data_IF_318119039139
#
_entry.id   IF_318119039139
#
_cell.length_a   1.000
_cell.length_b   1.000
_cell.length_c   1.000
_cell.angle_alpha   90.00
_cell.angle_beta   90.00
_cell.angle_gamma   90.00
#
_symmetry.space_group_name_H-M   'P 1'
#
loop_
_entity.id
_entity.type
_entity.pdbx_description
1 polymer ?
#
# COMPACT_ATOMS: atom_id res chain seq x y z
N UNK A 1 -5.49 -3.68 4.29
CA UNK A 1 -3.81 -3.72 4.15
C UNK A 1 -3.23 -2.53 5.16
N UNK A 2 -2.60 -2.59 5.21
CA UNK A 2 -1.44 -1.64 5.92
C UNK A 2 -0.07 -0.85 5.19
N UNK A 3 -0.33 0.14 5.56
CA UNK A 3 1.26 0.56 4.75
C UNK A 3 1.63 1.66 6.08
N UNK A 4 2.98 1.42 5.85
CA UNK A 4 4.22 1.99 6.69
C UNK A 4 5.10 2.81 6.07
N UNK A 5 4.85 4.32 5.80
CA UNK A 5 5.92 4.37 5.14
C UNK A 5 7.42 5.19 5.76
N UNK A 6 8.62 4.91 5.46
CA UNK A 6 9.87 4.74 6.03
C UNK A 6 10.86 5.79 5.58
N UNK A 7 11.82 6.65 6.53
CA UNK A 7 12.33 7.60 5.48
C UNK A 7 13.61 6.03 4.68
N UNK A 8 13.96 6.60 3.62
CA UNK A 8 14.80 6.49 2.64
C UNK A 8 15.94 7.41 1.93
N UNK A 9 16.68 7.26 1.35
CA UNK A 9 17.88 8.09 0.96
C UNK A 9 17.55 9.63 0.17
N UNK A 10 17.74 10.57 1.00
CA UNK A 10 17.23 12.20 0.75
C UNK A 10 15.91 12.55 1.74
N UNK A 11 15.38 11.23 2.80
CA UNK A 11 14.55 11.92 3.86
C UNK A 11 15.43 11.17 5.37
N UNK A 12 14.84 12.12 6.39
CA UNK A 12 15.69 11.93 7.68
C UNK A 12 13.91 11.00 8.43
N UNK A 13 13.40 10.79 9.45
CA UNK A 13 12.48 10.56 9.62
C UNK A 13 11.88 11.88 10.58
N UNK A 14 12.28 12.92 10.97
CA UNK A 14 12.17 14.13 11.14
C UNK A 14 11.51 14.78 10.14
N UNK A 15 12.12 14.79 8.89
CA UNK A 15 11.69 15.34 7.64
C UNK A 15 10.41 14.93 7.13
N UNK A 16 10.59 13.33 7.20
CA UNK A 16 9.04 12.98 6.94
C UNK A 16 7.77 13.10 7.87
N UNK A 17 8.16 13.22 8.79
CA UNK A 17 7.21 13.33 9.66
C UNK A 17 6.60 15.13 9.77
N UNK A 18 7.36 15.81 9.71
CA UNK A 18 6.92 17.30 9.35
C UNK A 18 6.36 17.52 8.15
N UNK A 19 6.54 16.46 6.64
CA UNK A 19 6.48 16.25 5.63
C UNK A 19 4.51 16.56 5.51
N UNK A 20 4.03 17.31 4.44
CA UNK A 20 2.76 16.94 4.06
C UNK A 20 2.39 15.84 3.07
N UNK A 21 1.90 14.84 3.61
CA UNK A 21 1.69 13.62 3.14
C UNK A 21 0.41 13.35 2.77
N UNK A 22 0.47 12.45 1.52
CA UNK A 22 -1.03 11.81 1.19
C UNK A 22 -0.51 11.01 0.16
N UNK A 23 -1.44 9.60 0.45
CA UNK A 23 -1.26 8.09 0.49
C UNK A 23 -2.42 8.24 -0.94
N UNK A 24 -2.52 7.39 -1.94
CA UNK A 24 -3.43 6.37 -2.81
C UNK A 24 -2.79 4.90 -3.13
N UNK A 25 -3.78 4.00 -3.02
CA UNK A 25 -3.85 2.83 -3.39
C UNK A 25 -4.89 2.58 -4.79
N UNK A 26 -3.75 2.86 -5.92
CA UNK A 26 -4.34 2.91 -7.23
C UNK A 26 -5.27 1.95 -7.56
N UNK A 27 -5.81 2.18 -8.95
CA UNK A 27 -6.58 0.89 -9.52
C UNK A 27 -7.06 -0.10 -8.63
N UNK A 28 -7.70 -0.23 -8.18
CA UNK A 28 -9.11 -0.57 -6.96
C UNK A 28 -10.10 -0.72 -7.66
N UNK A 29 -11.23 -2.48 -7.53
CA UNK A 29 -12.39 -1.84 -7.80
C UNK A 29 -12.84 -1.66 -6.00
N UNK A 30 -13.62 -0.55 -5.99
CA UNK A 30 -14.03 0.07 -4.37
C UNK A 30 -15.80 -0.80 -4.48
N UNK A 31 -16.51 -1.29 -5.31
CA UNK A 31 -17.64 -1.49 -5.18
C UNK A 31 -17.67 -3.06 -5.11
N UNK A 32 -18.48 -3.51 -4.62
CA UNK A 32 -18.50 -5.27 -4.36
C UNK A 32 -20.03 -5.73 -4.10
N UNK A 33 -20.15 -7.03 -4.20
CA UNK A 33 -21.90 -7.71 -4.02
C UNK A 33 -21.70 -8.79 -2.96
N UNK A 34 -21.82 -8.95 -1.78
CA UNK A 34 -21.45 -9.48 -0.71
C UNK A 34 -22.95 -10.47 -0.35
N UNK A 35 -22.68 -11.78 -0.36
CA UNK A 35 -23.40 -12.84 -0.20
C UNK A 35 -23.13 -13.43 0.88
N UNK A 36 -24.20 -12.92 1.98
CA UNK A 36 -24.43 -12.97 3.16
C UNK A 36 -24.68 -14.17 3.83
N UNK A 37 -25.06 -15.82 2.82
CA UNK A 37 -25.36 -16.97 3.49
C UNK A 37 -23.81 -17.52 3.20
N UNK A 38 -22.82 -17.40 2.46
CA UNK A 38 -21.70 -17.96 2.21
C UNK A 38 -20.42 -16.96 2.43
N UNK A 39 -20.69 -15.93 3.07
CA UNK A 39 -19.65 -14.89 3.42
C UNK A 39 -18.89 -14.70 1.94
N UNK A 40 -18.99 -14.91 0.81
CA UNK A 40 -18.28 -14.40 -0.51
C UNK A 40 -18.61 -12.89 -0.94
N UNK A 41 -17.83 -12.70 -1.23
CA UNK A 41 -17.29 -10.72 -1.47
C UNK A 41 -16.86 -11.05 -3.17
N UNK A 42 -17.86 -10.64 -3.93
CA UNK A 42 -16.88 -10.11 -5.65
C UNK A 42 -16.84 -8.77 -5.69
N UNK A 43 -15.67 -8.39 -6.29
CA UNK A 43 -15.25 -6.94 -6.63
C UNK A 43 -16.28 -6.47 -8.08
N UNK A 44 -16.79 -5.30 -8.07
CA UNK A 44 -17.51 -4.67 -8.94
C UNK A 44 -16.84 -3.61 -9.64
N UNK A 45 -17.09 -2.69 -10.62
CA UNK A 45 -16.82 -1.55 -11.21
C UNK A 45 -15.19 -1.30 -11.83
N UNK A 46 -15.11 -0.39 -12.33
CA UNK A 46 -13.78 -0.19 -12.67
C UNK A 46 -12.94 0.75 -12.08
N UNK A 47 -11.91 -0.03 -12.27
CA UNK A 47 -10.53 0.51 -11.54
C UNK A 47 -10.67 2.26 -10.97
N UNK A 48 -10.18 2.37 -9.75
CA UNK A 48 -10.22 3.89 -9.07
C UNK A 48 -9.16 3.88 -8.22
N UNK A 49 -8.50 4.89 -7.72
CA UNK A 49 -8.06 5.17 -6.16
C UNK A 49 -8.86 5.31 -5.17
N UNK A 50 -7.79 4.66 -4.03
CA UNK A 50 -8.21 5.00 -2.62
C UNK A 50 -7.56 5.24 -2.15
N UNK A 51 -8.24 6.46 -1.10
CA UNK A 51 -7.14 6.96 -0.23
C UNK A 51 -7.30 6.05 0.99
N UNK A 52 -6.23 5.81 1.83
CA UNK A 52 -6.66 4.95 2.95
C UNK A 52 -6.71 5.90 4.04
N UNK A 53 -6.85 5.58 5.17
CA UNK A 53 -7.27 6.37 6.64
C UNK A 53 -5.71 6.51 7.14
N UNK A 54 -5.44 7.58 7.57
CA UNK A 54 -4.20 7.97 8.08
C UNK A 54 -4.00 7.47 9.43
N UNK A 55 -3.37 6.75 10.32
CA UNK A 55 -3.11 6.16 11.49
C UNK A 55 -2.45 7.40 12.50
N UNK A 56 -1.81 7.01 13.66
CA UNK A 56 -0.46 7.60 14.07
C UNK A 56 0.77 7.61 13.17
N UNK A 57 1.15 9.06 13.14
CA UNK A 57 2.92 9.15 12.45
C UNK A 57 2.75 8.87 10.84
N UNK A 58 3.54 7.90 10.20
CA UNK A 58 3.07 7.86 8.93
C UNK A 58 2.84 6.21 8.78
N UNK A 59 1.84 6.42 9.42
CA UNK A 59 0.91 4.54 9.40
C UNK A 59 -0.39 4.85 8.55
N UNK A 60 -0.98 3.91 7.53
CA UNK A 60 -2.15 4.16 6.81
C UNK A 60 -2.86 2.75 7.06
N UNK A 61 -3.70 2.60 6.59
CA UNK A 61 -4.81 1.63 6.88
C UNK A 61 -6.10 1.55 5.74
N UNK A 62 -6.43 0.61 5.01
CA UNK A 62 -7.26 0.40 4.01
C UNK A 62 -7.96 -0.89 4.62
N UNK A 63 -9.28 -1.04 4.40
CA UNK A 63 -9.92 -2.33 4.49
C UNK A 63 -10.23 -2.30 2.41
N UNK A 64 -9.83 -3.78 1.55
CA UNK A 64 -9.61 -3.80 0.44
C UNK A 64 -10.80 -4.65 0.11
N UNK A 65 -11.93 -5.00 -0.50
CA UNK A 65 -12.61 -6.08 -1.75
C UNK A 65 -11.15 -6.66 -1.91
N UNK A 66 -11.64 -8.06 -2.01
CA UNK A 66 -10.91 -9.26 -2.51
C UNK A 66 -10.99 -8.73 -3.81
N UNK A 67 -9.62 -8.77 -4.34
CA UNK A 67 -9.75 -8.65 -6.06
C UNK A 67 -8.36 -9.42 -6.47
N UNK A 68 -8.05 -9.14 -7.72
CA UNK A 68 -6.92 -9.30 -7.99
C UNK A 68 -6.25 -7.87 -8.69
N UNK A 69 -5.36 -7.99 -8.24
CA UNK A 69 -4.50 -6.35 -9.22
C UNK A 69 -3.78 -6.51 -9.97
N UNK A 70 -3.52 -5.72 -11.09
CA UNK A 70 -2.87 -5.35 -12.35
C UNK A 70 -1.79 -4.85 -12.84
N UNK A 71 -1.16 -4.49 -13.45
CA UNK A 71 0.09 -4.44 -13.71
C UNK A 71 0.14 -2.61 -13.08
N UNK A 72 1.37 -2.38 -12.88
CA UNK A 72 1.53 -0.45 -12.41
C UNK A 72 1.79 -0.30 -11.13
N UNK A 73 1.37 1.32 -11.03
CA UNK A 73 1.69 1.74 -9.77
C UNK A 73 0.77 0.98 -8.59
N UNK A 74 1.05 0.31 -7.77
CA UNK A 74 -0.05 0.21 -6.44
C UNK A 74 -0.35 1.12 -5.38
N UNK A 75 0.83 1.88 -5.52
CA UNK A 75 1.21 2.72 -3.87
C UNK A 75 1.75 4.16 -4.61
N UNK A 76 0.89 5.39 -4.91
CA UNK A 76 1.35 6.79 -5.12
C UNK A 76 1.35 7.48 -3.51
N UNK A 77 2.37 7.93 -2.73
CA UNK A 77 2.81 9.02 -1.75
C UNK A 77 3.29 10.35 -2.76
N UNK A 78 2.53 11.28 -2.21
CA UNK A 78 2.88 12.70 -2.95
C UNK A 78 3.44 13.19 -1.17
N UNK A 79 4.45 13.62 -1.74
CA UNK A 79 5.32 14.29 -0.28
C UNK A 79 5.35 15.88 -0.87
N UNK A 80 5.06 16.76 -0.36
CA UNK A 80 5.48 18.42 -0.34
C UNK A 80 5.22 18.52 -1.75
N UNK A 81 3.91 18.15 -2.68
CA UNK A 81 3.32 18.25 -4.30
C UNK A 81 4.63 16.94 -5.04
N UNK A 82 5.47 16.20 -4.52
CA UNK A 82 6.26 15.48 -5.43
C UNK A 82 5.33 14.20 -5.18
N UNK A 83 5.42 13.23 -6.18
CA UNK A 83 4.71 11.80 -6.35
C UNK A 83 5.64 11.17 -6.39
N UNK A 84 5.98 10.17 -5.27
CA UNK A 84 6.86 8.96 -5.04
C UNK A 84 5.67 7.70 -5.48
N UNK A 85 6.22 6.45 -6.30
CA UNK A 85 5.47 5.49 -6.61
C UNK A 85 6.53 4.28 -6.57
N UNK A 86 5.40 3.58 -5.92
CA UNK A 86 5.93 1.84 -5.56
C UNK A 86 5.03 1.02 -6.80
N UNK A 87 5.72 0.01 -7.52
CA UNK A 87 5.03 -0.46 -8.47
C UNK A 87 4.29 -1.41 -7.54
N UNK A 88 3.63 -2.42 -8.36
CA UNK A 88 2.84 -3.68 -7.66
C UNK A 88 4.23 -4.78 -7.95
N UNK A 89 5.09 -5.31 -6.67
CA UNK A 89 5.30 -6.50 -6.63
C UNK A 89 4.98 -7.57 -7.46
N UNK A 90 5.59 -7.91 -8.60
CA UNK A 90 5.92 -9.37 -9.33
C UNK A 90 5.26 -10.54 -8.54
N UNK A 91 5.78 -10.61 -7.12
CA UNK A 91 5.01 -11.43 -6.22
C UNK A 91 3.95 -11.05 -5.83
N UNK A 92 3.39 -10.15 -5.71
CA UNK A 92 1.89 -9.63 -5.29
C UNK A 92 0.77 -10.01 -6.42
N UNK A 93 0.14 -10.83 -6.56
CA UNK A 93 -1.03 -10.53 -7.57
C UNK A 93 -2.30 -10.32 -7.21
N UNK A 94 -2.85 -10.60 -5.79
CA UNK A 94 -3.99 -10.04 -5.46
C UNK A 94 -4.05 -9.75 -4.04
N UNK A 95 -5.59 -9.30 -3.69
CA UNK A 95 -5.85 -8.93 -2.50
C UNK A 95 -6.59 -10.11 -1.94
N UNK A 96 -6.52 -11.18 -1.12
CA UNK A 96 -6.97 -12.16 -0.80
C UNK A 96 -8.30 -11.78 0.45
N UNK A 97 -8.97 -12.58 0.38
CA UNK A 97 -10.04 -12.47 1.46
C UNK A 97 -9.74 -13.16 2.51
N UNK A 98 -10.03 -11.95 3.55
CA UNK A 98 -9.51 -12.69 5.06
C UNK A 98 -7.98 -12.14 5.44
N UNK A 99 -7.57 -11.78 4.20
CA UNK A 99 -5.79 -11.53 4.52
C UNK A 99 -5.58 -10.31 4.95
N UNK A 100 -4.82 -9.50 5.61
CA UNK A 100 -3.78 -8.63 6.04
C UNK A 100 -2.59 -8.37 5.46
N UNK A 101 -2.38 -7.26 4.29
CA UNK A 101 -1.37 -6.92 3.35
C UNK A 101 -1.50 -5.88 4.55
N UNK A 102 0.54 -6.35 4.30
CA UNK A 102 1.32 -5.62 5.19
C UNK A 102 2.53 -4.62 3.84
N UNK A 103 2.74 -3.40 3.67
CA UNK A 103 3.57 -2.65 2.28
C UNK A 103 4.62 -1.80 3.49
N UNK A 104 6.01 -2.04 3.74
CA UNK A 104 6.24 -0.99 4.37
C UNK A 104 7.37 -0.37 2.75
N UNK A 105 6.99 1.07 3.13
CA UNK A 105 7.00 2.11 1.80
C UNK A 105 8.27 2.57 1.97
N UNK A 106 9.98 2.43 1.86
CA UNK A 106 10.13 3.17 2.20
C UNK A 106 10.72 4.44 0.50
N UNK A 107 10.80 5.59 1.38
CA UNK A 107 10.90 6.88 0.06
C UNK A 107 11.79 7.21 0.04
N UNK A 108 12.77 7.54 -0.86
CA UNK A 108 13.75 7.77 -1.29
C UNK A 108 14.32 9.25 -2.65
N UNK A 109 14.37 10.11 -2.62
CA UNK A 109 14.53 11.10 -3.14
C UNK A 109 15.81 10.88 -4.62
N UNK A 110 16.00 9.53 -4.43
CA UNK A 110 17.22 9.17 -5.35
C UNK A 110 17.26 7.54 -4.94
N UNK A 111 17.46 6.64 -6.03
CA UNK A 111 17.64 5.28 -6.44
C UNK A 111 19.17 4.82 -5.77
N UNK A 112 18.81 4.09 -4.51
CA UNK A 112 19.91 3.04 -4.23
C UNK A 112 19.60 2.46 -2.97
N UNK A 113 19.24 1.75 -2.82
CA UNK A 113 19.22 0.08 -2.15
C UNK A 113 17.64 -0.61 -2.35
N UNK A 114 17.49 -1.39 -2.26
CA UNK A 114 16.99 -2.48 -2.05
C UNK A 114 16.66 -2.83 -0.33
N UNK A 115 15.07 -2.39 0.44
CA UNK A 115 15.10 -2.67 1.58
C UNK A 115 14.06 -3.70 1.99
N UNK A 116 14.33 -5.05 2.80
CA UNK A 116 13.33 -6.09 2.61
C UNK A 116 13.14 -5.75 4.23
N UNK A 117 11.95 -5.74 5.38
CA UNK A 117 12.22 -6.08 6.34
C UNK A 117 10.69 -6.54 6.98
N UNK A 118 10.91 -7.78 7.70
CA UNK A 118 10.09 -9.15 7.90
C UNK A 118 9.37 -8.89 9.46
N UNK A 119 8.24 -8.74 10.17
CA UNK A 119 7.81 -9.52 11.50
C UNK A 119 6.53 -10.03 11.26
N UNK A 120 6.19 -10.62 12.80
CA UNK A 120 4.77 -11.36 12.52
C UNK A 120 3.46 -11.14 13.67
N UNK A 121 2.49 -11.62 12.35
CA UNK A 121 1.35 -12.73 13.38
C UNK A 121 0.12 -12.83 12.55
N UNK A 122 0.22 -13.97 11.94
CA UNK A 122 -0.30 -14.94 10.70
C UNK A 122 -0.75 -13.46 9.45
N UNK A 123 0.68 -13.17 9.31
CA UNK A 123 1.51 -12.83 8.08
C UNK A 123 1.16 -13.89 6.98
N UNK A 124 1.18 -13.31 5.43
CA UNK A 124 1.28 -14.86 4.39
C UNK A 124 2.42 -14.72 4.86
N UNK A 125 3.13 -14.48 5.45
CA UNK A 125 4.79 -14.48 5.13
C UNK A 125 6.13 -13.89 4.62
N UNK A 126 5.07 -12.78 3.45
CA UNK A 126 6.11 -11.87 2.34
C UNK A 126 5.16 -10.10 2.70
N UNK A 127 6.77 -9.37 2.39
CA UNK A 127 6.31 -8.29 2.84
C UNK A 127 6.32 -7.56 1.41
N UNK A 128 5.60 -6.94 0.69
CA UNK A 128 5.03 -6.62 -0.62
C UNK A 128 5.27 -5.63 -0.55
N UNK A 129 5.94 -4.69 0.52
CA UNK A 129 6.67 -3.24 0.22
C UNK A 129 8.14 -3.40 -0.51
N UNK A 130 9.03 -2.18 -0.77
CA UNK A 130 9.95 -1.78 -1.01
C UNK A 130 10.21 -0.18 -0.87
N UNK A 131 11.09 0.12 -2.14
CA UNK A 131 11.13 1.79 -2.12
C UNK A 131 10.84 2.07 -3.06
N UNK A 132 10.41 3.29 -2.98
CA UNK A 132 9.71 4.28 -3.86
C UNK A 132 10.12 5.80 -3.92
N UNK A 133 10.00 6.29 -5.21
CA UNK A 133 11.12 6.71 -5.63
C UNK A 133 10.51 7.94 -6.85
#
# INVERSE_FOLDING_TARGET
>A
MIINLVAGNGFTEASLAAAKISVKINRLKTQATANLSTGAVTAKGDDTDLIPLKEEGNSYKALIIPQAVGEGNLITVNVDGRDFNLPKSSKFSAFEAGKKHKFTVTLSKTSNGVNVNISKWEDDGIDYGGTAE
#
